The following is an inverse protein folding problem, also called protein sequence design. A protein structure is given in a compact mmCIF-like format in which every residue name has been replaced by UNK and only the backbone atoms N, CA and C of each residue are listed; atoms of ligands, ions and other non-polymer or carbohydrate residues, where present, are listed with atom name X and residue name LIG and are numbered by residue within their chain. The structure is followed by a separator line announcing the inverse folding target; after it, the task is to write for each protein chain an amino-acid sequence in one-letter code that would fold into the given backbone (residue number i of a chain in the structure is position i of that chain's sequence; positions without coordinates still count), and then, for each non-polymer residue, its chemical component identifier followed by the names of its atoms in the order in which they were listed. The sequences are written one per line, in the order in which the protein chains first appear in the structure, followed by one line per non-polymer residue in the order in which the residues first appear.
data_IF_193152701489
#
_entry.id   IF_193152701489
#
_cell.length_a   1.000
_cell.length_b   1.000
_cell.length_c   1.000
_cell.angle_alpha   90.00
_cell.angle_beta   90.00
_cell.angle_gamma   90.00
#
_symmetry.space_group_name_H-M   'P 1'
#
loop_
_entity.id
_entity.type
_entity.pdbx_description
1 polymer ?
#
# COMPACT_ATOMS: atom_id res chain seq x y z
N UNK A 1 14.07 12.10 8.89
CA UNK A 1 13.96 12.68 7.15
C UNK A 1 12.93 14.25 7.55
N UNK A 2 12.99 15.20 6.54
CA UNK A 2 12.39 16.69 7.26
C UNK A 2 11.30 17.32 6.50
N UNK A 3 11.35 16.27 5.55
CA UNK A 3 10.42 16.85 4.26
C UNK A 3 8.82 16.82 4.86
N UNK A 4 7.90 16.75 3.84
CA UNK A 4 6.31 17.17 3.90
C UNK A 4 5.74 15.51 3.61
N UNK A 5 6.52 15.14 2.45
CA UNK A 5 6.35 13.62 2.24
C UNK A 5 7.69 12.92 2.54
N UNK A 6 7.69 11.76 2.37
CA UNK A 6 8.72 10.91 2.56
C UNK A 6 8.60 9.70 1.48
N UNK A 7 9.77 9.34 1.13
CA UNK A 7 9.94 8.96 -0.27
C UNK A 7 10.80 7.20 0.30
N UNK A 8 10.68 5.94 0.37
CA UNK A 8 11.13 5.14 0.83
C UNK A 8 11.22 5.21 -0.52
N UNK A 9 12.29 4.45 -0.91
CA UNK A 9 13.38 3.88 -1.91
C UNK A 9 14.53 3.04 -1.42
N UNK A 10 14.27 1.88 -2.26
CA UNK A 10 15.50 0.96 -2.10
C UNK A 10 16.57 1.65 -2.85
N UNK A 11 17.61 0.91 -2.71
CA UNK A 11 19.34 1.34 -3.48
C UNK A 11 20.03 0.92 -4.48
N UNK A 12 18.12 -0.34 -4.83
CA UNK A 12 18.72 -1.12 -5.81
C UNK A 12 17.47 -0.54 -7.37
N UNK A 13 17.13 0.55 -7.00
CA UNK A 13 16.05 1.32 -7.65
C UNK A 13 17.02 2.22 -9.37
N UNK A 14 16.39 1.76 -10.52
CA UNK A 14 17.19 2.39 -11.56
C UNK A 14 15.60 3.35 -12.03
N UNK A 15 15.72 5.09 -12.12
CA UNK A 15 14.79 5.71 -12.41
C UNK A 15 14.92 5.40 -13.69
N UNK A 16 13.56 5.37 -14.93
CA UNK A 16 13.43 5.36 -16.12
C UNK A 16 12.87 6.91 -16.54
N UNK A 17 11.35 7.20 -15.85
CA UNK A 17 10.57 8.75 -16.30
C UNK A 17 11.27 9.42 -15.03
N UNK A 18 12.16 10.85 -15.49
CA UNK A 18 12.47 11.82 -14.82
C UNK A 18 11.08 12.21 -13.99
N UNK A 19 9.89 12.44 -14.43
CA UNK A 19 9.02 13.22 -13.61
C UNK A 19 7.96 12.21 -12.36
N UNK A 20 8.72 11.03 -12.13
CA UNK A 20 8.22 9.79 -11.38
C UNK A 20 7.88 10.59 -10.16
N UNK A 21 9.06 11.47 -9.69
CA UNK A 21 8.70 11.92 -8.28
C UNK A 21 7.41 12.87 -7.95
N UNK A 22 7.39 13.64 -9.27
CA UNK A 22 6.68 14.71 -8.93
C UNK A 22 5.14 14.20 -8.83
N UNK A 23 4.99 12.76 -9.96
CA UNK A 23 3.85 12.05 -9.98
C UNK A 23 3.43 11.90 -8.60
N UNK A 24 4.70 10.53 -8.17
CA UNK A 24 4.35 10.21 -6.43
C UNK A 24 3.93 11.21 -5.53
N UNK A 25 4.77 12.41 -5.56
CA UNK A 25 4.48 13.59 -4.14
C UNK A 25 3.31 14.57 -4.86
N UNK A 26 2.90 14.34 -6.21
CA UNK A 26 1.11 14.84 -6.37
C UNK A 26 -0.07 14.04 -5.55
N UNK A 27 0.45 12.92 -6.13
CA UNK A 27 -0.32 11.79 -5.24
C UNK A 27 -0.77 11.77 -3.60
N UNK A 28 0.82 11.56 -3.48
CA UNK A 28 0.72 11.75 -2.03
C UNK A 28 0.09 12.99 -0.88
N UNK A 29 -0.16 14.14 -1.77
CA UNK A 29 -0.35 15.16 -1.15
C UNK A 29 -1.48 15.24 -0.95
N UNK A 30 -2.67 14.46 -1.75
CA UNK A 30 -4.05 14.32 -1.86
C UNK A 30 -4.43 14.04 -0.67
N UNK A 31 -5.51 15.09 -0.05
CA UNK A 31 -5.75 14.43 1.86
C UNK A 31 -6.49 12.96 1.76
N UNK A 32 -7.13 12.61 0.86
CA UNK A 32 -7.23 10.92 1.16
C UNK A 32 -6.62 10.02 0.86
N UNK A 33 -5.23 10.08 0.63
CA UNK A 33 -4.08 9.06 0.26
C UNK A 33 -3.50 8.66 1.70
N UNK A 34 -3.39 7.40 1.75
CA UNK A 34 -2.01 6.91 2.18
C UNK A 34 -0.64 7.17 1.52
N UNK A 35 -0.81 5.43 1.31
CA UNK A 35 0.51 5.66 0.06
C UNK A 35 0.69 5.36 -1.15
N UNK A 36 1.40 6.03 -1.91
CA UNK A 36 1.58 6.19 -3.31
C UNK A 36 2.22 5.04 -3.59
N UNK A 37 2.45 3.67 -4.58
CA UNK A 37 3.28 3.01 -5.03
C UNK A 37 3.71 3.35 -6.53
N UNK A 38 5.02 3.28 -6.64
CA UNK A 38 5.65 3.30 -8.31
C UNK A 38 5.33 2.25 -9.14
N UNK A 39 5.08 1.92 -10.58
CA UNK A 39 5.37 0.82 -11.38
C UNK A 39 6.78 0.48 -11.44
N UNK A 40 6.83 -0.84 -10.67
CA UNK A 40 8.17 -1.04 -11.26
C UNK A 40 8.65 -2.34 -11.85
N UNK A 41 9.73 -2.25 -12.73
CA UNK A 41 9.89 -3.41 -13.76
C UNK A 41 11.01 -4.35 -13.93
N UNK A 42 11.59 -4.95 -13.53
CA UNK A 42 12.86 -6.11 -13.74
C UNK A 42 13.22 -5.85 -14.63
N UNK A 43 14.63 -5.86 -14.56
CA UNK A 43 15.76 -5.30 -15.89
C UNK A 43 15.32 -5.78 -16.66
N UNK A 44 13.91 -6.81 -17.23
CA UNK A 44 14.15 -7.72 -18.37
C UNK A 44 12.96 -7.21 -19.46
N UNK A 45 12.31 -5.72 -18.40
CA UNK A 45 11.02 -5.15 -18.83
C UNK A 45 9.63 -5.45 -18.64
N UNK A 46 9.48 -6.63 -18.04
CA UNK A 46 8.39 -7.49 -17.26
C UNK A 46 8.02 -6.61 -16.37
N UNK A 47 6.62 -6.45 -15.54
CA UNK A 47 5.92 -5.85 -14.23
C UNK A 47 6.58 -6.39 -13.36
N UNK A 48 7.44 -6.09 -12.01
CA UNK A 48 7.71 -6.34 -11.13
C UNK A 48 6.47 -6.34 -9.87
N UNK A 49 6.12 -4.74 -9.70
CA UNK A 49 5.06 -4.46 -9.29
C UNK A 49 4.13 -3.39 -9.72
N UNK A 50 3.13 -3.93 -9.42
CA UNK A 50 1.71 -3.01 -9.67
C UNK A 50 1.01 -2.97 -8.69
N UNK A 51 0.98 -2.68 -7.67
CA UNK A 51 0.09 -3.15 -6.39
C UNK A 51 0.61 -4.55 -5.76
N UNK A 52 -0.22 -4.26 -4.52
CA UNK A 52 -0.41 -5.83 -3.55
C UNK A 52 -1.64 -6.22 -3.30
N UNK A 53 -1.77 -7.72 -3.59
CA UNK A 53 -2.99 -7.68 -3.10
C UNK A 53 -3.14 -9.50 -1.77
N UNK A 54 -4.00 -8.59 -1.10
CA UNK A 54 -4.17 -9.71 0.19
C UNK A 54 -4.84 -10.94 -0.21
N UNK A 55 -4.41 -12.41 -0.03
CA UNK A 55 -4.57 -13.28 -0.05
C UNK A 55 -3.99 -14.18 -1.50
N UNK A 56 -3.07 -13.55 -2.34
CA UNK A 56 -3.02 -14.21 -3.50
C UNK A 56 -2.21 -15.12 -3.00
N UNK A 57 -2.01 -15.46 -4.61
CA UNK A 57 -1.01 -17.06 -4.58
C UNK A 57 -1.76 -18.47 -3.39
N UNK A 58 -1.05 -19.27 -3.34
CA UNK A 58 -1.03 -20.55 -2.29
C UNK A 58 -2.09 -20.30 -1.44
N UNK A 59 -2.61 -21.14 -0.95
CA UNK A 59 -3.76 -21.21 0.32
C UNK A 59 -3.10 -21.07 1.21
N UNK A 60 -3.08 -19.85 2.28
CA UNK A 60 -2.68 -19.59 3.27
C UNK A 60 -1.30 -18.71 3.26
N UNK A 61 -1.43 -17.92 1.71
CA UNK A 61 -0.62 -16.63 1.70
C UNK A 61 -0.98 -15.04 2.05
N UNK A 62 -0.38 -14.02 2.65
CA UNK A 62 -0.43 -13.26 3.20
C UNK A 62 -1.18 -12.46 2.46
N UNK A 63 0.00 -11.85 1.30
CA UNK A 63 0.14 -11.18 0.26
C UNK A 63 1.25 -11.24 -0.85
N UNK A 64 0.61 -10.89 -2.25
CA UNK A 64 1.77 -10.80 -2.75
C UNK A 64 1.44 -9.80 -4.36
N UNK A 65 2.41 -9.55 -5.58
CA UNK A 65 2.61 -8.32 -6.02
C UNK A 65 1.15 -9.34 -7.40
N UNK A 66 0.59 -8.27 -8.04
CA UNK A 66 -0.33 -8.40 -8.83
C UNK A 66 0.11 -7.99 -10.49
N UNK A 67 -0.06 -9.03 -11.44
CA UNK A 67 -0.03 -8.38 -13.15
C UNK A 67 1.90 -9.26 -12.77
N UNK A 68 2.52 -9.78 -11.49
CA UNK A 68 4.19 -9.84 -11.75
C UNK A 68 4.33 -10.51 -12.97
N UNK A 69 5.19 -10.36 -13.92
CA UNK A 69 5.85 -10.87 -14.97
C UNK A 69 4.93 -10.74 -16.54
N UNK A 70 3.90 -9.84 -16.02
CA UNK A 70 3.22 -9.10 -17.29
C UNK A 70 4.30 -7.89 -17.83
N UNK A 71 3.80 -8.19 -19.43
CA UNK A 71 4.85 -7.04 -20.50
C UNK A 71 4.68 -5.75 -19.59
N UNK A 72 5.65 -5.09 -19.90
CA UNK A 72 5.48 -3.60 -19.24
C UNK A 72 4.03 -2.63 -20.00
N UNK A 73 3.94 -2.78 -21.30
CA UNK A 73 2.77 -2.25 -22.03
C UNK A 73 1.56 -3.54 -21.88
N UNK A 74 1.41 -4.32 -20.98
CA UNK A 74 0.11 -4.85 -20.79
C UNK A 74 -0.91 -3.69 -20.45
N UNK A 75 -1.93 -3.84 -21.07
CA UNK A 75 -3.03 -2.83 -19.80
C UNK A 75 -3.72 -3.41 -19.15
N UNK A 76 -3.52 -4.49 -18.77
CA UNK A 76 -3.80 -5.14 -17.49
C UNK A 76 -5.45 -5.66 -17.66
N UNK A 77 -5.87 -6.28 -16.96
CA UNK A 77 -7.85 -6.43 -17.10
C UNK A 77 -8.22 -5.04 -16.68
N UNK A 78 -9.19 -4.67 -17.74
CA UNK A 78 -9.99 -3.75 -17.74
C UNK A 78 -9.03 -2.20 -17.90
N UNK A 79 -7.95 -2.03 -18.54
CA UNK A 79 -7.09 -1.00 -18.09
C UNK A 79 -6.25 -1.22 -16.49
N UNK A 80 -6.23 -2.16 -15.73
CA UNK A 80 -5.75 -1.63 -14.88
C UNK A 80 -3.87 -1.60 -14.67
N UNK A 81 -3.43 -1.95 -15.19
CA UNK A 81 -2.19 -1.28 -15.63
C UNK A 81 -1.90 -0.21 -16.31
N UNK A 82 -2.61 0.18 -17.12
CA UNK A 82 -3.01 2.26 -17.66
C UNK A 82 -3.36 3.22 -16.66
N UNK A 83 -3.85 2.57 -15.55
CA UNK A 83 -4.69 3.90 -14.84
C UNK A 83 -4.47 3.81 -13.55
N UNK A 84 -4.33 4.96 -12.92
CA UNK A 84 -4.04 5.00 -11.20
C UNK A 84 -5.23 4.80 -10.68
N UNK A 85 -4.75 3.59 -9.29
CA UNK A 85 -5.66 3.00 -9.00
C UNK A 85 -5.57 3.04 -7.32
N UNK A 86 -6.41 2.32 -6.86
CA UNK A 86 -6.46 2.10 -5.18
C UNK A 86 -5.91 0.51 -5.08
N UNK A 87 -4.92 0.33 -4.24
CA UNK A 87 -4.10 -0.98 -4.20
C UNK A 87 -4.89 -1.28 -2.39
N UNK A 88 -4.59 -2.48 -2.05
CA UNK A 88 -4.63 -2.81 -0.84
C UNK A 88 -3.35 -2.41 0.05
N UNK A 89 -2.45 -2.75 -1.06
CA UNK A 89 -0.76 -2.26 -0.68
C UNK A 89 0.32 -2.12 -1.37
N UNK A 90 1.45 -1.24 -1.54
CA UNK A 90 2.47 -0.99 -2.35
C UNK A 90 3.49 -1.18 -1.95
N UNK A 91 4.48 -1.85 -2.23
CA UNK A 91 6.12 -1.65 -2.05
C UNK A 91 6.59 -1.10 -1.36
N UNK A 92 7.58 -1.04 -0.50
CA UNK A 92 7.90 0.00 0.58
C UNK A 92 9.44 0.31 -0.81
N UNK A 93 9.87 -0.56 -1.64
CA UNK A 93 10.52 -0.54 -3.22
C UNK A 93 11.25 0.98 -3.68
N UNK A 94 9.40 1.41 -3.78
CA UNK A 94 9.38 2.99 -4.22
C UNK A 94 8.36 3.40 -4.13
N UNK A 95 7.71 3.78 -2.40
CA UNK A 95 6.58 4.29 -1.56
C UNK A 95 6.86 5.57 -1.62
N UNK A 96 5.92 6.62 -1.70
CA UNK A 96 5.40 8.12 -1.34
C UNK A 96 4.33 8.06 0.06
N UNK A 97 4.85 8.44 1.01
CA UNK A 97 3.82 8.88 2.04
C UNK A 97 3.85 10.00 2.75
N UNK A 98 2.79 11.29 2.88
CA UNK A 98 2.99 12.05 4.12
C UNK A 98 3.59 11.72 5.34
N UNK A 99 4.34 12.37 6.01
CA UNK A 99 5.36 12.71 7.37
C UNK A 99 4.19 12.00 8.20
N UNK A 100 3.32 13.44 8.36
CA UNK A 100 2.47 13.28 9.49
C UNK A 100 1.70 11.64 9.26
N UNK A 101 1.33 11.16 7.86
CA UNK A 101 0.60 10.03 8.07
C UNK A 101 1.79 8.59 8.60
N UNK A 102 3.03 8.90 7.98
CA UNK A 102 3.79 7.79 8.43
C UNK A 102 4.19 7.71 10.53
N UNK A 103 3.60 8.29 10.81
CA UNK A 103 4.29 9.03 12.06
C UNK A 103 2.81 8.56 12.60
N UNK A 104 1.98 9.25 12.40
CA UNK A 104 0.33 8.78 12.84
C UNK A 104 0.62 7.28 13.11
N UNK A 105 0.84 6.45 11.78
CA UNK A 105 0.38 5.07 11.86
C UNK A 105 1.84 4.19 12.35
N UNK A 106 2.56 5.33 13.03
CA UNK A 106 4.07 4.49 14.08
C UNK A 106 4.63 3.89 13.11
N UNK A 107 4.83 4.37 12.03
CA UNK A 107 6.11 3.33 10.75
C UNK A 107 6.11 2.61 10.65
N UNK A 108 7.06 1.91 10.18
CA UNK A 108 7.03 0.61 9.79
C UNK A 108 6.89 -0.38 11.04
N UNK A 109 6.71 -2.02 10.99
CA UNK A 109 6.47 -2.18 12.03
C UNK A 109 8.22 -2.89 12.31
N UNK A 110 8.59 -3.20 13.79
CA UNK A 110 10.20 -3.72 13.38
C UNK A 110 9.95 -5.40 13.74
N UNK A 111 8.97 -5.54 13.99
CA UNK A 111 8.42 -7.32 13.95
C UNK A 111 8.86 -8.04 12.64
N UNK A 112 8.76 -7.08 11.90
CA UNK A 112 8.85 -7.47 10.63
C UNK A 112 9.60 -6.67 9.66
N UNK A 113 10.77 -7.90 9.78
CA UNK A 113 12.07 -6.94 9.53
C UNK A 113 12.40 -7.11 7.98
N UNK A 114 11.70 -7.93 7.10
CA UNK A 114 11.77 -7.88 5.60
C UNK A 114 10.79 -8.38 4.81
N UNK A 115 9.88 -8.95 4.97
CA UNK A 115 8.54 -9.42 4.33
C UNK A 115 7.10 -8.63 5.17
N UNK A 116 6.44 -8.50 4.48
CA UNK A 116 5.43 -7.70 4.82
C UNK A 116 5.22 -6.47 5.59
N UNK A 117 6.23 -5.77 5.51
CA UNK A 117 6.54 -4.86 6.21
C UNK A 117 5.55 -3.52 6.07
N UNK A 118 5.39 -3.38 4.68
CA UNK A 118 5.48 -2.62 3.65
C UNK A 118 3.57 -2.88 3.03
N UNK A 119 3.02 -3.83 3.75
CA UNK A 119 1.96 -4.56 3.67
C UNK A 119 1.30 -4.52 4.74
N UNK A 120 1.66 -4.43 5.82
CA UNK A 120 1.37 -4.18 7.11
C UNK A 120 1.05 -2.31 7.34
N UNK A 121 2.28 -2.23 7.19
CA UNK A 121 1.83 -0.58 6.79
C UNK A 121 1.12 0.35 5.75
N UNK A 122 0.48 0.01 5.38
CA UNK A 122 -0.80 0.46 3.87
C UNK A 122 -1.64 -0.15 4.75
N UNK A 123 -2.10 -1.33 5.42
CA UNK A 123 -3.02 -2.04 5.99
C UNK A 123 -4.02 -1.14 7.14
N UNK A 124 -2.57 -0.10 8.08
CA UNK A 124 -2.85 0.62 9.47
C UNK A 124 -3.36 1.88 8.24
N UNK A 125 -2.79 2.37 6.99
CA UNK A 125 -3.43 3.80 6.59
C UNK A 125 -4.79 3.31 6.61
N UNK A 126 -4.92 2.07 5.71
CA UNK A 126 -6.39 1.96 5.43
C UNK A 126 -7.16 1.95 6.83
N UNK A 127 -7.04 1.54 7.69
CA UNK A 127 -7.61 1.23 9.34
C UNK A 127 -7.34 2.79 9.60
N UNK A 128 -6.93 3.56 9.30
CA UNK A 128 -6.97 5.06 9.68
C UNK A 128 -7.87 5.37 8.74
N UNK A 129 -8.35 5.12 7.63
CA UNK A 129 -9.62 5.76 7.20
C UNK A 129 -8.81 6.83 5.31
N UNK A 130 -7.12 6.27 5.56
CA UNK A 130 -6.36 6.28 3.78
C UNK A 130 -6.72 5.57 2.79
N UNK A 131 -6.78 6.12 1.58
CA UNK A 131 -6.64 5.11 0.42
C UNK A 131 -5.38 5.09 0.01
N UNK A 132 -4.52 3.48 -0.24
CA UNK A 132 -3.38 3.47 -0.95
C UNK A 132 -3.45 3.54 -2.11
N UNK A 133 -2.94 3.70 -3.19
CA UNK A 133 -2.79 3.83 -4.26
C UNK A 133 -1.87 3.85 -5.28
N UNK A 134 -1.83 2.96 -6.13
CA UNK A 134 -0.30 2.45 -7.05
C UNK A 134 -0.54 3.60 -8.35
N UNK A 135 0.52 3.79 -9.12
CA UNK A 135 0.40 4.79 -10.13
C UNK A 135 1.16 4.19 -11.69
N UNK A 136 0.78 4.44 -12.48
CA UNK A 136 1.48 3.26 -13.55
C UNK A 136 2.86 4.57 -14.42
N UNK A 137 2.29 5.58 -14.15
CA UNK A 137 2.89 7.28 -14.38
C UNK A 137 4.35 7.15 -13.97
N UNK A 138 4.57 7.02 -12.52
CA UNK A 138 6.27 6.55 -11.84
C UNK A 138 6.94 5.03 -12.27
N UNK A 139 7.75 5.01 -13.18
CA UNK A 139 8.07 3.78 -13.60
C UNK A 139 9.31 3.71 -13.22
N UNK A 140 10.32 3.00 -12.77
CA UNK A 140 11.52 2.29 -12.64
C UNK A 140 12.17 1.16 -12.66
N UNK A 141 13.09 0.83 -13.08
CA UNK A 141 13.17 -0.55 -12.20
C UNK A 141 13.73 -0.73 -11.05
N UNK A 142 13.62 -2.12 -11.04
CA UNK A 142 14.23 -2.35 -9.77
C UNK A 142 14.67 -4.06 -9.39
N UNK A 143 16.46 -4.19 -9.45
CA UNK A 143 16.83 -5.30 -9.75
C UNK A 143 17.01 -6.01 -8.59
N UNK A 144 15.64 -6.40 -7.74
CA UNK A 144 15.71 -7.00 -7.12
C UNK A 144 16.56 -8.52 -6.84
N UNK A 145 17.35 -8.78 -5.74
CA UNK A 145 17.55 -10.40 -5.65
C UNK A 145 19.33 -9.73 -6.32
N UNK A 146 19.67 -8.70 -6.79
CA UNK A 146 21.39 -8.67 -6.63
C UNK A 146 21.85 -8.54 -5.73
N UNK A 147 21.52 -8.73 -4.35
CA UNK A 147 22.18 -8.57 -2.72
C UNK A 147 21.67 -9.73 -2.09
N UNK A 148 20.34 -10.02 -2.12
CA UNK A 148 19.75 -11.29 -1.35
C UNK A 148 19.28 -12.58 -1.36
N UNK A 149 19.76 -13.11 -2.85
CA UNK A 149 19.45 -14.32 -3.15
C UNK A 149 18.28 -15.38 -2.79
N UNK A 150 17.78 -16.03 -2.73
CA UNK A 150 16.07 -16.90 -2.60
C UNK A 150 16.37 -17.09 -1.47
N UNK A 151 15.14 -16.15 -1.01
CA UNK A 151 13.97 -16.06 0.31
C UNK A 151 13.83 -17.79 0.83
N UNK A 152 13.71 -18.63 0.25
CA UNK A 152 13.08 -20.06 0.61
C UNK A 152 14.16 -21.26 1.05
N UNK A 153 15.21 -20.80 1.35
CA UNK A 153 16.17 -21.46 1.64
C UNK A 153 16.60 -21.01 3.22
N UNK A 154 17.22 -22.01 4.23
CA UNK A 154 17.51 -21.80 5.85
C UNK A 154 16.81 -20.97 6.36
N UNK A 155 17.44 -20.20 7.05
CA UNK A 155 17.17 -19.58 8.02
C UNK A 155 15.99 -18.25 7.62
N UNK A 156 15.98 -17.79 6.11
CA UNK A 156 15.01 -16.66 5.62
C UNK A 156 14.13 -17.19 5.58
N UNK A 157 13.57 -18.83 4.87
CA UNK A 157 12.58 -19.53 5.34
C UNK A 157 11.88 -19.23 6.36
N UNK A 158 12.46 -19.94 7.72
CA UNK A 158 11.95 -19.49 9.13
C UNK A 158 11.40 -18.34 9.26
N UNK A 159 12.34 -17.28 9.38
CA UNK A 159 11.77 -15.46 9.13
C UNK A 159 10.53 -15.50 8.57
N UNK A 160 10.39 -15.69 6.93
CA UNK A 160 9.52 -15.46 6.09
C UNK A 160 8.40 -16.23 6.47
N UNK A 161 8.65 -17.47 7.32
CA UNK A 161 7.32 -18.15 7.91
C UNK A 161 6.58 -17.21 9.20
N UNK A 162 7.83 -17.14 10.15
CA UNK A 162 7.21 -15.80 11.46
C UNK A 162 6.73 -14.95 11.08
N UNK A 163 7.24 -13.89 10.52
CA UNK A 163 6.73 -12.84 9.49
C UNK A 163 5.44 -13.16 9.03
N UNK A 164 4.76 -13.94 8.15
CA UNK A 164 3.60 -14.43 7.79
C UNK A 164 2.48 -14.94 8.66
N UNK A 165 3.15 -15.68 9.51
CA UNK A 165 2.07 -16.23 11.04
C UNK A 165 2.20 -14.85 11.97
N UNK A 166 3.10 -13.75 12.03
CA UNK A 166 2.84 -12.87 12.72
C UNK A 166 1.21 -11.45 11.68
N UNK A 167 1.85 -11.91 10.53
CA UNK A 167 0.46 -11.17 9.53
C UNK A 167 -1.13 -11.62 9.50
N UNK A 168 -0.94 -13.14 9.71
CA UNK A 168 -2.03 -13.65 9.94
C UNK A 168 -2.76 -13.78 11.24
N UNK A 169 -2.14 -13.46 12.23
CA UNK A 169 -2.34 -13.41 13.91
C UNK A 169 -3.20 -11.68 14.13
N UNK A 170 -2.36 -10.91 13.31
CA UNK A 170 -2.80 -9.72 13.43
C UNK A 170 -3.77 -9.06 12.03
N UNK A 171 -4.12 -9.45 11.09
CA UNK A 171 -4.83 -8.86 10.15
C UNK A 171 -6.09 -10.49 10.06
N UNK A 172 -5.95 -11.45 10.23
CA UNK A 172 -6.86 -12.45 10.66
C UNK A 172 -7.75 -12.71 9.02
N UNK A 173 -8.69 -12.55 9.10
CA UNK A 173 -10.00 -12.32 8.26
C UNK A 173 -9.60 -11.38 7.00
N UNK A 174 -9.24 -10.27 7.27
CA UNK A 174 -8.86 -9.37 6.18
C UNK A 174 -7.82 -9.68 5.46
N UNK A 175 -7.03 -10.49 5.61
CA UNK A 175 -6.05 -11.18 4.55
C UNK A 175 -6.85 -12.32 3.25
N UNK A 176 -7.72 -12.53 4.13
CA UNK A 176 -8.73 -13.50 3.16
C UNK A 176 -9.60 -12.77 1.83
N UNK A 177 -9.38 -11.58 1.26
CA UNK A 177 -10.33 -10.68 0.73
C UNK A 177 -9.90 -9.80 0.53
N UNK A 178 -9.37 -9.63 -0.75
CA UNK A 178 -8.81 -7.76 -1.26
C UNK A 178 -10.02 -7.29 -1.85
N UNK A 179 -10.19 -5.87 -1.24
CA UNK A 179 -11.78 -5.00 -1.25
C UNK A 179 -11.37 -4.76 -2.83
N UNK A 180 -10.34 -4.52 -3.60
CA UNK A 180 -9.65 -3.77 -4.30
C UNK A 180 -9.14 -5.13 -5.93
N UNK A 181 -9.41 -6.52 -5.87
CA UNK A 181 -9.84 -7.54 -6.30
C UNK A 181 -11.23 -8.17 -6.70
N UNK A 182 -11.47 -7.78 -7.88
CA UNK A 182 -13.24 -8.52 -8.55
C UNK A 182 -13.39 -9.73 -7.89
N UNK A 183 -14.56 -9.89 -7.01
CA UNK A 183 -14.49 -11.45 -6.43
C UNK A 183 -15.07 -12.59 -7.36
N UNK A 184 -15.61 -12.24 -8.78
CA UNK A 184 -15.04 -13.36 -9.33
C UNK A 184 -13.88 -13.64 -10.56
N UNK A 185 -12.57 -12.83 -9.75
CA UNK A 185 -11.26 -13.16 -10.55
C UNK A 185 -10.72 -14.36 -9.41
N UNK A 186 -9.80 -15.15 -9.88
CA UNK A 186 -9.04 -15.89 -9.00
C UNK A 186 -8.14 -14.92 -7.93
N UNK A 187 -7.73 -15.20 -7.18
CA UNK A 187 -6.50 -15.07 -6.11
C UNK A 187 -5.26 -16.19 -6.31
N UNK A 188 -5.49 -17.13 -6.89
CA UNK A 188 -4.88 -18.04 -7.06
C UNK A 188 -2.93 -17.97 -8.34
N UNK A 189 -3.49 -16.54 -9.18
CA UNK A 189 -2.53 -16.01 -9.73
C UNK A 189 -2.35 -14.76 -10.23
N UNK A 190 -3.57 -14.31 -9.45
CA UNK A 190 -3.57 -12.26 -9.77
C UNK A 190 -3.57 -12.30 -10.77
N UNK A 191 -3.59 -12.75 -11.67
CA UNK A 191 -3.79 -12.81 -13.73
C UNK A 191 -5.50 -12.03 -13.74
N UNK A 192 -5.54 -12.77 -14.63
CA UNK A 192 -7.36 -12.59 -15.24
C UNK A 192 -8.23 -14.17 -15.04
N UNK A 193 -7.65 -14.94 -14.41
CA UNK A 193 -8.25 -16.28 -14.38
C UNK A 193 -9.61 -16.34 -13.48
N UNK A 194 -10.55 -16.87 -14.09
CA UNK A 194 -11.85 -16.91 -13.48
C UNK A 194 -11.83 -17.08 -11.88
N UNK A 195 -12.44 -16.95 -11.01
CA UNK A 195 -12.13 -18.02 -9.47
C UNK A 195 -13.53 -18.97 -9.76
N UNK A 196 -13.39 -20.36 -9.65
CA UNK A 196 -14.52 -21.40 -9.32
C UNK A 196 -14.32 -22.06 -8.00
N UNK A 197 -15.61 -21.73 -8.12
CA UNK A 197 -16.49 -21.17 -7.76
C UNK A 197 -16.29 -19.52 -7.67
N UNK A 198 -17.02 -18.41 -8.13
CA UNK A 198 -16.82 -17.09 -7.88
C UNK A 198 -16.42 -16.84 -6.26
N UNK A 199 -16.02 -16.54 -5.49
CA UNK A 199 -15.61 -15.85 -4.00
C UNK A 199 -16.64 -15.05 -3.81
N UNK A 200 -18.15 -15.60 -4.09
CA UNK A 200 -19.34 -15.32 -3.71
C UNK A 200 -19.19 -14.57 -2.34
N UNK A 201 -20.21 -13.52 -1.95
CA UNK A 201 -20.85 -13.25 -0.30
C UNK A 201 -19.73 -13.44 1.03
N UNK A 202 -18.40 -12.94 0.61
CA UNK A 202 -17.70 -12.54 1.47
C UNK A 202 -18.70 -10.92 1.56
N UNK A 203 -19.21 -10.32 2.59
CA UNK A 203 -19.48 -9.03 2.57
C UNK A 203 -18.86 -7.90 2.13
N UNK A 204 -19.50 -7.77 0.77
CA UNK A 204 -18.38 -6.49 -0.37
C UNK A 204 -17.95 -5.89 0.50
N UNK A 205 -16.66 -5.95 0.72
CA UNK A 205 -16.14 -4.23 1.94
C UNK A 205 -16.77 -2.75 1.03
N UNK A 206 -17.04 -2.84 -0.02
CA UNK A 206 -17.52 -1.89 -0.58
C UNK A 206 -18.94 -1.45 -0.08
N UNK A 207 -20.16 -2.27 0.30
CA UNK A 207 -21.21 -2.32 0.93
C UNK A 207 -20.85 -1.96 2.15
N UNK A 208 -20.02 -1.82 2.87
CA UNK A 208 -20.01 -0.98 4.19
C UNK A 208 -19.66 0.27 3.92
N UNK A 209 -19.85 1.43 4.25
CA UNK A 209 -19.28 2.85 4.07
C UNK A 209 -18.29 2.79 4.48
N UNK A 210 -17.01 3.21 3.85
CA UNK A 210 -15.67 3.19 4.75
C UNK A 210 -16.30 4.76 5.50
N UNK A 211 -16.58 4.52 6.36
CA UNK A 211 -16.14 5.78 7.11
C UNK A 211 -15.34 6.90 6.49
N UNK A 212 -15.72 7.82 5.89
CA UNK A 212 -14.82 8.91 5.33
C UNK A 212 -13.96 9.50 6.01
N UNK A 213 -12.55 9.47 5.37
CA UNK A 213 -11.18 10.29 6.53
C UNK A 213 -12.12 11.56 7.41
N UNK A 214 -12.29 10.74 8.60
CA UNK A 214 -13.32 12.40 9.16
C UNK A 214 -12.68 13.07 8.70
N UNK A 215 -13.71 14.06 8.42
CA UNK A 215 -13.52 15.75 8.53
C UNK A 215 -13.24 15.83 10.69
N UNK A 216 -12.56 15.15 11.22
CA UNK A 216 -11.94 15.20 11.96
C UNK A 216 -10.74 16.11 12.22
N UNK A 217 -10.19 16.57 10.88
CA UNK A 217 -8.73 17.20 11.05
C UNK A 217 -8.69 18.91 10.43
N UNK A 218 -10.28 18.86 10.13
CA UNK A 218 -10.61 20.43 10.38
C UNK A 218 -10.97 21.28 11.87
N UNK A 219 -11.46 20.10 12.48
CA UNK A 219 -12.14 20.48 13.94
C UNK A 219 -10.83 20.50 15.28
N UNK A 220 -9.61 20.18 14.96
CA UNK A 220 -8.48 19.68 15.90
C UNK A 220 -7.63 21.09 15.63
N UNK A 221 -7.39 21.65 14.36
CA UNK A 221 -6.95 23.23 14.65
C UNK A 221 -7.52 24.07 15.85
N UNK A 222 -7.59 23.86 16.66
CA UNK A 222 -7.98 25.14 17.85
C UNK A 222 -6.89 25.45 17.71
N UNK A 223 -6.45 26.47 17.62
CA UNK A 223 -5.29 27.58 17.84
C UNK A 223 -5.33 27.42 19.49
N UNK A 224 -4.02 26.94 19.82
CA UNK A 224 -4.03 26.83 21.04
C UNK A 224 -3.43 28.38 21.47
N UNK A 225 -4.34 29.21 22.38
CA UNK A 225 -3.77 30.21 23.30
C UNK A 225 -4.64 31.24 22.46
N UNK A 226 -6.08 31.36 22.70
CA UNK A 226 -6.84 32.25 23.14
C UNK A 226 -7.05 32.52 24.60
N UNK A 227 -6.04 32.85 25.32
CA UNK A 227 -5.92 33.19 27.04
C UNK A 227 -7.29 34.29 27.47
N UNK A 228 -8.11 32.89 28.33
CA UNK A 228 -8.74 33.40 29.26
C UNK A 228 -8.97 35.20 29.52
N UNK A 229 -8.92 36.47 29.22
CA UNK A 229 -8.79 37.60 29.51
C UNK A 229 -10.10 38.26 28.66
N UNK A 230 -11.39 37.89 29.06
CA UNK A 230 -12.22 39.13 28.62
C UNK A 230 -13.94 38.14 29.13
N UNK A 231 -13.50 38.55 30.87
CA UNK A 231 -14.80 38.13 31.36
C UNK A 231 -14.63 38.96 32.98
N UNK A 232 -14.32 40.21 32.90
CA UNK A 232 -14.17 41.22 33.64
C UNK A 232 -14.04 42.91 33.45
N UNK A 233 -15.42 43.08 32.68
CA UNK A 233 -15.88 44.90 32.32
C UNK A 233 -17.70 44.42 32.41
N UNK A 234 -18.03 44.02 32.65
CA UNK A 234 -19.75 44.73 33.04
C UNK A 234 -20.17 43.97 34.30
N UNK A 235 -19.58 45.25 35.49
CA UNK A 235 -20.70 45.46 36.59
C UNK A 235 -19.63 46.46 37.40
N UNK A 236 -19.67 47.64 37.14
CA UNK A 236 -19.85 49.01 37.81
C UNK A 236 -21.01 50.26 37.01
#
# INVERSE_FOLDING_TARGET
ARGEVLMLLNNDTEVIDPDWMCEMVAQALRPAIGAVGAKLLYPDDRVQHAGVLLGLGAVGNVAAHVYQLAARCDPGAFGQLAMLRSASAVTAACLAVRRALYLEVGGLDENLKVAFNDVDFCLRLSEAGYRNVWTPFAVLYHRESASRGDDLSGEKAERFKTEMDYMRRRWGTALESDPYWNPNLSLATGQRDLAQPPRGDAAAPWRTPRRSPREASIASIRPRGASAAAAAVERS
#
